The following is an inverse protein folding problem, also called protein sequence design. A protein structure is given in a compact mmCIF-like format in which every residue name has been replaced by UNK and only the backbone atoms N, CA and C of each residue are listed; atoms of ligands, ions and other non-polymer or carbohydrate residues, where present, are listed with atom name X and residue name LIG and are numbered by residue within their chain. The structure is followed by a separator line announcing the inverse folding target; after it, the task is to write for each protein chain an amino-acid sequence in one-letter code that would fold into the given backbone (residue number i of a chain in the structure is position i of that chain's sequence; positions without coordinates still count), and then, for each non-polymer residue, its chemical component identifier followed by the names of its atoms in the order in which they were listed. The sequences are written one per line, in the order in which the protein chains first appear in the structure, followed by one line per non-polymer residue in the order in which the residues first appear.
data_IF_692652706475
#
_entry.id   IF_692652706475
#
_cell.length_a   1.000
_cell.length_b   1.000
_cell.length_c   1.000
_cell.angle_alpha   90.00
_cell.angle_beta   90.00
_cell.angle_gamma   90.00
#
_symmetry.space_group_name_H-M   'P 1'
#
loop_
_entity.id
_entity.type
_entity.pdbx_description
1 polymer ?
#
# COMPACT_ATOMS: atom_id res chain seq x y z
N UNK A 1 -30.94 23.85 -68.80
CA UNK A 1 -29.13 23.41 -68.09
C UNK A 1 -28.57 24.40 -67.25
N UNK A 2 -28.39 23.98 -65.88
CA UNK A 2 -28.37 23.17 -64.85
C UNK A 2 -28.78 23.22 -63.66
N UNK A 3 -29.35 21.97 -63.40
CA UNK A 3 -29.19 20.86 -62.42
C UNK A 3 -29.35 21.06 -61.08
N UNK A 4 -30.37 20.36 -60.18
CA UNK A 4 -30.55 20.86 -58.70
C UNK A 4 -29.21 19.78 -58.21
N UNK A 5 -29.28 20.42 -57.17
CA UNK A 5 -28.02 19.56 -56.01
C UNK A 5 -29.03 18.64 -54.69
N UNK A 6 -28.94 17.45 -54.65
CA UNK A 6 -30.16 16.94 -53.75
C UNK A 6 -29.74 17.20 -51.84
N UNK A 7 -30.82 16.79 -51.50
CA UNK A 7 -30.65 16.34 -50.14
C UNK A 7 -29.89 14.95 -50.24
N UNK A 8 -28.63 15.13 -48.96
CA UNK A 8 -29.09 13.71 -48.22
C UNK A 8 -28.32 14.10 -46.89
N UNK A 9 -29.58 13.87 -46.02
CA UNK A 9 -29.31 13.22 -44.32
C UNK A 9 -27.87 12.12 -44.64
N UNK A 10 -27.97 12.08 -43.15
CA UNK A 10 -27.31 11.30 -42.80
C UNK A 10 -26.17 11.28 -41.71
N UNK A 11 -26.85 10.48 -40.34
CA UNK A 11 -26.25 9.98 -39.09
C UNK A 11 -25.31 11.09 -38.27
N UNK A 12 -26.03 11.25 -37.05
CA UNK A 12 -24.95 11.67 -36.06
C UNK A 12 -24.58 10.52 -35.38
N UNK A 13 -23.25 10.72 -34.76
CA UNK A 13 -22.18 9.77 -34.01
C UNK A 13 -22.27 10.00 -32.75
N UNK A 14 -22.83 9.68 -31.83
CA UNK A 14 -22.62 10.17 -30.47
C UNK A 14 -21.19 9.21 -30.02
N UNK A 15 -20.50 10.15 -29.64
CA UNK A 15 -19.38 9.03 -28.98
C UNK A 15 -19.64 9.47 -27.57
N UNK A 16 -19.93 7.80 -27.34
CA UNK A 16 -20.04 7.91 -25.74
C UNK A 16 -18.96 7.59 -24.85
N UNK A 17 -18.39 8.90 -24.16
CA UNK A 17 -17.51 8.49 -23.29
C UNK A 17 -18.04 7.21 -22.06
N UNK A 18 -17.51 5.96 -22.64
CA UNK A 18 -17.33 5.38 -21.19
C UNK A 18 -16.04 5.21 -20.56
N UNK A 19 -16.10 5.73 -19.14
CA UNK A 19 -14.99 5.64 -18.89
C UNK A 19 -16.02 4.52 -16.89
N UNK A 20 -16.36 3.03 -17.34
CA UNK A 20 -16.40 2.45 -16.32
C UNK A 20 -15.03 1.98 -15.62
N UNK A 21 -14.03 2.34 -14.36
CA UNK A 21 -14.57 1.66 -13.35
C UNK A 21 -13.81 1.68 -12.35
N UNK A 22 -13.91 2.70 -11.41
CA UNK A 22 -13.23 2.20 -9.53
C UNK A 22 -14.16 1.41 -8.91
N UNK A 23 -13.74 0.13 -9.10
CA UNK A 23 -13.60 -0.95 -8.79
C UNK A 23 -13.25 -1.00 -7.15
N UNK A 24 -14.02 -0.08 -6.16
CA UNK A 24 -12.92 0.67 -4.87
C UNK A 24 -13.21 -0.58 -3.96
N UNK A 25 -13.18 -2.08 -4.30
CA UNK A 25 -13.19 -3.10 -3.48
C UNK A 25 -12.20 -4.45 -3.14
N UNK A 26 -11.08 -3.69 -3.20
CA UNK A 26 -9.86 -4.57 -3.13
C UNK A 26 -8.65 -3.95 -2.37
N UNK A 27 -8.75 -2.64 -2.34
CA UNK A 27 -7.29 -2.20 -2.13
C UNK A 27 -7.01 -2.15 -0.71
N UNK A 28 -7.48 -3.33 0.48
CA UNK A 28 -7.50 -3.94 1.86
C UNK A 28 -7.11 -5.22 1.42
N UNK A 29 -7.36 -5.94 0.46
CA UNK A 29 -6.58 -7.46 0.17
C UNK A 29 -5.62 -7.21 -0.58
N UNK A 30 -4.85 -6.22 -0.86
CA UNK A 30 -4.17 -6.38 -1.93
C UNK A 30 -2.73 -5.44 -1.17
N UNK A 31 -3.22 -5.07 -0.12
CA UNK A 31 -2.36 -4.78 1.35
C UNK A 31 -1.84 -5.87 2.19
N UNK A 32 -3.19 -6.75 2.49
CA UNK A 32 -2.42 -7.68 3.38
C UNK A 32 -1.40 -8.78 2.85
N UNK A 33 -0.61 -9.21 4.11
CA UNK A 33 0.15 -10.47 3.70
C UNK A 33 1.82 -9.65 3.94
N UNK A 34 2.74 -10.21 3.81
CA UNK A 34 4.56 -10.65 4.11
C UNK A 34 4.60 -9.11 3.91
N UNK A 35 5.62 -8.54 4.57
CA UNK A 35 6.68 -7.26 3.79
C UNK A 35 8.18 -7.20 4.34
N UNK A 36 8.83 -7.61 3.97
CA UNK A 36 10.21 -7.65 4.43
C UNK A 36 10.52 -9.02 4.76
N UNK A 37 11.75 -9.74 5.59
CA UNK A 37 11.74 -11.00 6.08
C UNK A 37 11.42 -11.25 7.55
N UNK A 38 10.56 -10.99 8.52
CA UNK A 38 9.86 -11.03 9.31
C UNK A 38 10.50 -12.39 10.63
N UNK A 39 10.63 -13.13 9.25
CA UNK A 39 10.98 -14.58 9.90
C UNK A 39 12.91 -14.72 10.11
N UNK A 40 13.18 -13.64 9.42
CA UNK A 40 15.02 -13.84 9.31
C UNK A 40 16.00 -12.80 10.19
N UNK A 41 16.60 -13.47 10.93
CA UNK A 41 17.34 -12.73 11.85
C UNK A 41 18.16 -11.43 11.81
N UNK A 42 17.53 -10.44 12.02
CA UNK A 42 18.43 -9.12 12.44
C UNK A 42 17.87 -8.04 10.91
N UNK A 43 16.64 -8.56 10.31
CA UNK A 43 16.11 -8.02 9.36
C UNK A 43 14.81 -7.45 9.44
N UNK A 44 14.00 -6.28 9.16
CA UNK A 44 12.91 -5.90 9.35
C UNK A 44 11.54 -6.31 8.86
N UNK A 45 10.42 -6.56 9.21
CA UNK A 45 9.54 -7.05 8.53
C UNK A 45 8.24 -7.00 9.03
N UNK A 46 7.42 -7.34 8.57
CA UNK A 46 5.70 -6.89 8.99
C UNK A 46 4.44 -8.38 8.43
N UNK A 47 3.76 -8.82 8.71
CA UNK A 47 2.41 -9.26 8.49
C UNK A 47 1.37 -8.51 8.96
N UNK A 48 0.81 -8.36 7.50
CA UNK A 48 -0.38 -7.38 7.72
C UNK A 48 -1.66 -8.27 7.22
N UNK A 49 -2.29 -8.71 8.64
CA UNK A 49 -3.73 -9.51 8.41
C UNK A 49 -4.58 -9.19 8.24
N UNK A 50 -5.81 -9.71 7.98
CA UNK A 50 -6.85 -9.15 7.12
C UNK A 50 -7.70 -8.89 8.29
N UNK A 51 -7.48 -9.48 9.52
CA UNK A 51 -8.06 -8.54 11.00
C UNK A 51 -7.54 -7.40 11.20
N UNK A 52 -7.07 -6.53 10.64
CA UNK A 52 -6.19 -5.40 11.23
C UNK A 52 -5.37 -5.58 12.22
N UNK A 53 -4.91 -6.98 12.08
CA UNK A 53 -3.31 -6.37 12.80
C UNK A 53 -2.23 -6.48 12.26
N UNK A 54 -1.40 -6.15 13.13
CA UNK A 54 -0.23 -6.19 12.31
C UNK A 54 1.05 -6.92 13.27
N UNK A 55 1.65 -7.68 13.41
CA UNK A 55 3.16 -8.27 13.38
C UNK A 55 4.14 -8.18 12.82
N UNK A 56 5.22 -8.61 13.82
CA UNK A 56 6.53 -7.88 13.03
C UNK A 56 7.80 -7.83 14.04
N UNK A 57 8.68 -7.42 13.26
CA UNK A 57 10.62 -7.73 14.18
C UNK A 57 11.02 -6.10 13.35
N UNK A 58 11.19 -5.39 14.05
CA UNK A 58 12.93 -4.23 13.49
C UNK A 58 13.54 -5.22 13.27
N UNK A 59 14.38 -5.90 13.29
CA UNK A 59 15.58 -6.59 13.20
C UNK A 59 15.74 -7.29 14.78
N UNK A 60 15.39 -6.05 15.86
CA UNK A 60 15.77 -6.66 17.03
C UNK A 60 14.74 -6.94 18.20
N UNK A 61 13.74 -6.19 17.84
CA UNK A 61 12.81 -6.18 18.70
C UNK A 61 11.60 -7.07 17.77
N UNK A 62 10.91 -7.78 18.52
CA UNK A 62 9.34 -8.50 18.01
C UNK A 62 8.32 -7.38 18.24
N UNK A 63 7.56 -6.91 17.34
CA UNK A 63 6.73 -5.80 17.16
C UNK A 63 4.77 -6.18 16.82
N UNK A 64 4.41 -5.60 17.66
CA UNK A 64 2.74 -5.85 17.69
C UNK A 64 1.78 -4.70 17.70
N UNK A 65 1.08 -4.87 16.56
CA UNK A 65 -0.16 -3.74 16.51
C UNK A 65 -1.32 -3.81 15.61
N UNK A 66 -1.85 -2.58 15.24
CA UNK A 66 -2.87 -2.65 13.98
C UNK A 66 -2.42 -1.82 12.90
N UNK A 67 -3.10 -2.41 11.96
CA UNK A 67 -3.59 -1.11 10.53
C UNK A 67 -4.55 -0.83 10.19
N UNK A 68 -5.10 0.50 9.69
CA UNK A 68 -6.29 0.48 9.26
C UNK A 68 -5.38 0.99 7.26
N UNK A 69 -6.54 0.77 6.54
CA UNK A 69 -6.01 1.53 5.26
C UNK A 69 -7.04 2.42 5.11
N UNK A 70 -6.33 3.89 4.93
CA UNK A 70 -7.42 5.34 4.14
C UNK A 70 -6.85 5.58 2.74
N UNK A 71 -7.54 5.20 2.06
CA UNK A 71 -7.79 5.65 0.46
C UNK A 71 -6.51 3.89 0.47
N UNK A 72 -5.39 5.05 -0.07
CA UNK A 72 -3.84 4.03 -0.65
C UNK A 72 -3.13 4.07 0.54
N UNK A 73 -3.44 4.67 1.45
CA UNK A 73 -2.18 4.95 2.93
C UNK A 73 -2.44 3.94 3.75
N UNK A 74 -1.57 3.19 4.22
CA UNK A 74 -1.97 2.13 5.05
C UNK A 74 -1.32 2.81 6.46
N UNK A 75 -1.93 2.92 7.74
CA UNK A 75 -1.85 3.76 8.77
C UNK A 75 -1.91 2.81 9.84
N UNK A 76 -0.90 3.27 10.34
CA UNK A 76 -0.14 2.06 11.33
C UNK A 76 -0.92 2.56 12.99
N UNK A 77 -1.42 1.86 13.63
CA UNK A 77 -1.57 1.97 15.28
C UNK A 77 -0.27 1.64 15.76
N UNK A 78 -0.01 2.24 17.17
CA UNK A 78 1.15 2.39 18.05
C UNK A 78 1.66 0.57 18.30
N UNK A 79 2.94 0.53 17.58
CA UNK A 79 3.22 -0.85 18.38
C UNK A 79 3.82 -0.95 19.80
N UNK A 80 3.33 -2.20 19.98
CA UNK A 80 3.89 -2.40 21.30
C UNK A 80 5.43 -3.43 20.92
N UNK A 81 6.41 -3.08 21.80
CA UNK A 81 7.19 -3.54 21.42
C UNK A 81 7.99 -4.04 22.39
N UNK A 82 9.20 -5.12 22.63
CA UNK A 82 10.26 -5.78 23.01
C UNK A 82 11.46 -4.41 23.09
N UNK A 83 12.18 -4.48 24.64
CA UNK A 83 13.34 -3.51 24.48
C UNK A 83 14.88 -3.99 24.48
N UNK A 84 14.80 -4.86 23.46
CA UNK A 84 16.08 -6.00 23.51
C UNK A 84 16.97 -4.66 22.77
N UNK A 85 18.29 -4.86 23.14
CA UNK A 85 19.83 -3.76 22.33
C UNK A 85 20.24 -5.16 21.53
N UNK A 86 20.45 -4.60 20.47
CA UNK A 86 21.24 -5.64 19.47
C UNK A 86 21.98 -4.53 18.52
N UNK A 87 23.52 -5.00 18.68
CA UNK A 87 24.57 -4.56 18.50
C UNK A 87 24.15 -4.45 16.22
N UNK A 88 24.15 -3.14 16.27
CA UNK A 88 24.63 -3.22 14.39
C UNK A 88 23.27 -3.09 13.47
N UNK A 89 21.98 -3.30 14.57
CA UNK A 89 20.92 -3.29 14.19
C UNK A 89 20.39 -2.12 13.70
N UNK A 90 19.61 -1.52 13.00
CA UNK A 90 18.45 -0.39 12.45
C UNK A 90 17.57 -0.53 12.82
N UNK A 91 17.07 -0.32 13.85
CA UNK A 91 15.24 -0.70 14.42
C UNK A 91 14.22 0.42 14.04
N UNK A 92 14.71 0.90 12.72
CA UNK A 92 14.32 1.87 12.00
C UNK A 92 12.47 2.01 12.13
N UNK A 93 12.19 0.50 11.90
CA UNK A 93 10.45 0.10 11.54
C UNK A 93 10.02 -0.15 12.70
N UNK A 94 9.75 0.12 14.15
CA UNK A 94 9.57 0.43 15.17
C UNK A 94 9.16 2.05 15.37
N UNK A 95 9.55 2.77 14.27
CA UNK A 95 8.60 3.79 14.33
C UNK A 95 7.70 4.39 13.61
N UNK A 96 7.47 2.96 12.61
CA UNK A 96 6.25 3.14 11.49
C UNK A 96 5.06 3.99 12.00
N UNK A 97 4.82 4.78 11.14
CA UNK A 97 3.31 5.52 11.59
C UNK A 97 2.40 5.22 10.15
N UNK A 98 2.86 5.62 9.30
CA UNK A 98 2.44 5.46 7.92
C UNK A 98 3.16 4.42 7.20
N UNK A 99 2.37 3.98 5.43
CA UNK A 99 2.81 3.60 4.31
C UNK A 99 1.80 3.47 3.13
N UNK A 100 2.86 3.52 2.18
CA UNK A 100 1.91 3.41 0.96
C UNK A 100 2.63 2.46 0.08
N UNK A 101 2.21 1.37 -0.29
CA UNK A 101 2.60 0.42 -1.38
C UNK A 101 2.48 0.78 -3.08
N UNK A 102 3.20 0.88 -3.77
CA UNK A 102 3.77 0.57 -5.42
C UNK A 102 4.07 -1.02 -5.65
N UNK A 103 3.05 -1.61 -6.27
CA UNK A 103 3.26 -3.18 -6.31
C UNK A 103 3.74 -3.86 -5.42
N UNK A 104 5.01 -3.87 -5.41
CA UNK A 104 5.49 -4.94 -4.54
C UNK A 104 6.65 -4.14 -3.68
N UNK A 105 6.49 -2.79 -3.56
CA UNK A 105 7.01 -2.31 -2.49
C UNK A 105 6.25 -1.53 -1.77
N UNK A 106 6.80 -1.67 -0.08
CA UNK A 106 6.07 -1.03 0.50
C UNK A 106 7.21 0.28 1.06
N UNK A 107 6.65 1.27 0.90
CA UNK A 107 7.23 2.51 1.66
C UNK A 107 6.45 2.73 2.97
N UNK A 108 7.49 3.29 3.91
CA UNK A 108 7.37 3.07 5.17
C UNK A 108 7.78 4.65 5.57
N UNK A 109 6.72 4.99 6.80
CA UNK A 109 7.24 6.75 6.91
C UNK A 109 6.85 6.91 8.36
N UNK A 110 7.61 7.63 9.09
CA UNK A 110 7.52 8.07 10.38
C UNK A 110 6.11 9.21 10.89
N UNK A 111 6.30 9.50 11.98
CA UNK A 111 5.51 10.27 12.39
C UNK A 111 4.96 11.74 11.83
N UNK A 112 6.72 12.25 11.38
CA UNK A 112 6.34 12.99 10.61
C UNK A 112 6.75 13.61 9.32
N UNK A 113 5.98 12.44 9.05
CA UNK A 113 6.07 12.09 7.45
C UNK A 113 7.87 12.08 6.46
N UNK A 114 8.87 11.53 7.46
CA UNK A 114 9.49 11.15 6.79
C UNK A 114 9.46 9.96 6.41
N UNK A 115 10.30 9.37 5.06
CA UNK A 115 10.49 8.44 4.69
C UNK A 115 11.54 7.71 5.58
N UNK A 116 11.32 6.76 6.05
CA UNK A 116 12.63 5.60 6.92
C UNK A 116 12.53 4.44 6.40
N UNK A 117 11.70 3.98 5.45
CA UNK A 117 12.41 2.32 4.66
C UNK A 117 11.83 2.22 3.92
N UNK A 118 11.68 0.90 3.09
CA UNK A 118 10.90 0.04 2.51
C UNK A 118 10.86 -1.38 2.92
N UNK A 119 9.66 -1.89 2.33
CA UNK A 119 9.60 -3.77 2.58
C UNK A 119 9.15 -3.86 1.65
N UNK A 120 9.82 -5.16 0.84
CA UNK A 120 9.49 -5.86 -0.63
C UNK A 120 8.26 -7.10 0.08
N UNK A 121 7.30 -6.98 -0.72
CA UNK A 121 6.58 -8.60 -0.63
C UNK A 121 7.17 -9.27 -0.65
N UNK A 122 6.71 -10.52 0.24
CA UNK A 122 7.53 -12.08 -0.04
C UNK A 122 6.66 -13.22 -0.01
N UNK A 123 5.41 -12.83 -0.52
CA UNK A 123 4.48 -13.77 -0.48
C UNK A 123 3.38 -13.50 -1.77
#
# INVERSE_FOLDING_TARGET
MPKPTALLAVAAVALALGLAGCSAGTASDDVTGTWGTPDATGTPGLELKADQSATGTDGCNRLVGTWSLSGETIEFGTFASTLMACEGVDTWLGQASTATVDGSVMTVQDSDGAEIGTLERTD
#
